data_IF_567877678302
#
_entry.id   IF_567877678302
#
_cell.length_a   1.000
_cell.length_b   1.000
_cell.length_c   1.000
_cell.angle_alpha   90.00
_cell.angle_beta   90.00
_cell.angle_gamma   90.00
#
_symmetry.space_group_name_H-M   'P 1'
#
loop_
_entity.id
_entity.type
_entity.pdbx_description
1 polymer ?
#
# COMPACT_ATOMS: atom_id res chain seq x y z
N UNK A 1 28.94 -18.90 -2.01
CA UNK A 1 28.14 -18.25 -3.54
C UNK A 1 27.37 -17.46 -2.64
N UNK A 2 27.96 -16.01 -2.78
CA UNK A 2 26.56 -14.72 -2.47
C UNK A 2 25.65 -14.70 -3.45
N UNK A 3 24.12 -14.80 -3.49
CA UNK A 3 23.45 -14.22 -4.77
C UNK A 3 23.12 -12.84 -4.15
N UNK A 4 23.26 -11.97 -5.41
CA UNK A 4 22.73 -10.67 -5.33
C UNK A 4 21.55 -10.90 -5.90
N UNK A 5 20.44 -10.25 -4.41
CA UNK A 5 18.72 -10.22 -4.83
C UNK A 5 18.89 -8.53 -5.50
N UNK A 6 19.29 -8.45 -6.52
CA UNK A 6 18.84 -7.35 -7.26
C UNK A 6 17.68 -6.56 -7.91
N UNK A 7 17.03 -6.26 -7.01
CA UNK A 7 15.32 -5.63 -6.62
C UNK A 7 15.66 -4.57 -7.81
N UNK A 8 15.09 -4.62 -9.50
CA UNK A 8 14.82 -3.75 -10.25
C UNK A 8 13.64 -3.19 -10.16
N UNK A 9 13.18 -2.09 -9.40
CA UNK A 9 12.06 -1.55 -9.82
C UNK A 9 12.13 -0.72 -10.69
N UNK A 10 11.24 -0.86 -12.15
CA UNK A 10 11.57 -0.51 -13.49
C UNK A 10 10.55 -0.83 -14.78
N UNK A 11 9.41 -0.20 -13.62
CA UNK A 11 7.93 0.08 -14.79
C UNK A 11 8.24 1.81 -14.80
N UNK A 12 7.80 2.25 -15.93
CA UNK A 12 7.94 3.69 -16.33
C UNK A 12 6.59 3.49 -16.00
N UNK A 13 5.90 4.32 -14.62
CA UNK A 13 5.32 4.43 -14.35
C UNK A 13 4.21 5.52 -14.98
N UNK A 14 3.39 5.33 -15.71
CA UNK A 14 2.03 6.28 -16.10
C UNK A 14 1.85 6.85 -14.80
N UNK A 15 2.44 8.26 -14.87
CA UNK A 15 1.50 8.99 -13.30
C UNK A 15 0.19 9.07 -13.33
N UNK A 16 -0.06 8.43 -12.45
CA UNK A 16 -1.48 8.51 -11.73
C UNK A 16 -1.80 9.88 -11.07
N UNK A 17 -2.68 10.73 -12.33
CA UNK A 17 -3.15 12.27 -12.05
C UNK A 17 -4.04 12.05 -10.91
N UNK A 18 -3.72 12.72 -9.74
CA UNK A 18 -4.98 13.06 -8.60
C UNK A 18 -5.29 14.58 -8.69
N UNK A 19 -6.57 14.67 -9.35
CA UNK A 19 -7.20 16.29 -9.52
C UNK A 19 -8.09 16.09 -8.05
N UNK A 20 -8.11 17.38 -7.86
CA UNK A 20 -9.08 17.91 -6.50
C UNK A 20 -9.63 19.54 -7.47
N UNK A 21 -10.86 18.84 -7.66
CA UNK A 21 -11.63 20.04 -7.78
C UNK A 21 -12.51 20.65 -6.63
N UNK A 22 -11.80 21.86 -7.33
CA UNK A 22 -12.52 23.28 -5.98
C UNK A 22 -14.22 23.75 -6.54
N UNK A 23 -15.04 23.30 -6.67
CA UNK A 23 -16.21 23.42 -6.54
C UNK A 23 -16.49 24.44 -5.19
N UNK A 24 -17.60 25.13 -5.34
CA UNK A 24 -17.84 26.10 -4.12
C UNK A 24 -19.17 24.78 -3.21
N UNK A 25 -18.60 23.69 -2.37
CA UNK A 25 -18.93 22.84 -1.33
C UNK A 25 -18.28 21.85 -0.89
N UNK A 26 -17.69 20.71 -1.69
CA UNK A 26 -16.75 19.13 -1.46
C UNK A 26 -16.00 19.30 -2.36
N UNK A 27 -14.78 19.12 -1.90
CA UNK A 27 -13.79 18.53 -2.56
C UNK A 27 -14.07 16.93 -3.40
N UNK A 28 -13.67 16.97 -4.50
CA UNK A 28 -13.78 15.51 -5.62
C UNK A 28 -12.39 15.36 -5.26
N UNK A 29 -12.08 14.18 -4.83
CA UNK A 29 -10.87 13.45 -5.13
C UNK A 29 -11.08 12.14 -6.39
N UNK A 30 -10.65 12.56 -7.57
CA UNK A 30 -10.32 12.03 -8.79
C UNK A 30 -9.12 11.33 -8.86
N UNK A 31 -8.90 9.95 -8.90
CA UNK A 31 -8.16 9.08 -9.16
C UNK A 31 -8.26 8.14 -10.86
N UNK A 32 -7.46 8.91 -11.15
CA UNK A 32 -7.54 7.51 -12.75
C UNK A 32 -5.67 7.11 -12.27
N UNK A 33 -5.55 5.79 -12.82
CA UNK A 33 -4.36 4.93 -12.78
C UNK A 33 -4.49 3.97 -14.19
N UNK A 34 -3.26 3.61 -14.52
CA UNK A 34 -2.97 2.78 -15.62
C UNK A 34 -1.84 1.94 -14.92
N UNK A 35 -1.91 0.98 -14.65
CA UNK A 35 -0.76 0.03 -13.91
C UNK A 35 -1.22 -1.48 -14.12
N UNK A 36 -0.11 -2.15 -14.25
CA UNK A 36 0.03 -3.54 -14.32
C UNK A 36 -0.51 -4.02 -12.35
N UNK A 37 -0.75 -2.87 -11.59
CA UNK A 37 -1.33 -3.28 -9.91
C UNK A 37 -2.65 -2.00 -10.01
N UNK A 38 -3.19 -1.56 -10.75
CA UNK A 38 -4.53 -0.72 -10.62
C UNK A 38 -4.50 -0.25 -9.14
N UNK A 39 -4.91 -1.50 -8.72
CA UNK A 39 -5.64 -1.05 -7.10
C UNK A 39 -4.50 -0.59 -6.12
N UNK A 40 -3.33 -1.45 -6.18
CA UNK A 40 -2.40 -1.18 -5.48
C UNK A 40 -1.75 0.34 -5.60
N UNK A 41 -1.61 0.95 -7.01
CA UNK A 41 -1.15 2.15 -7.42
C UNK A 41 -2.51 3.22 -6.68
N UNK A 42 -3.31 3.00 -6.83
CA UNK A 42 -4.64 4.09 -6.43
C UNK A 42 -4.86 4.31 -5.39
N UNK A 43 -4.26 2.52 -4.05
CA UNK A 43 -4.22 3.02 -2.91
C UNK A 43 -3.25 3.83 -2.34
N UNK A 44 -2.28 4.04 -3.28
CA UNK A 44 -0.87 5.16 -2.73
C UNK A 44 -1.65 5.87 -3.19
N UNK A 45 -1.66 6.43 -4.14
CA UNK A 45 -2.88 8.23 -4.79
C UNK A 45 -3.56 8.18 -3.28
N UNK A 46 -4.43 7.78 -2.94
CA UNK A 46 -5.22 8.06 -1.85
C UNK A 46 -4.49 8.11 -0.74
N UNK A 47 -3.73 7.31 -0.31
CA UNK A 47 -3.04 7.60 0.84
C UNK A 47 -1.87 8.99 0.71
N UNK A 48 -1.49 9.57 -0.32
CA UNK A 48 -1.22 10.53 -0.86
C UNK A 48 -1.73 11.76 -0.02
N UNK A 49 -2.97 12.02 -0.50
CA UNK A 49 -4.16 12.48 -0.01
C UNK A 49 -4.81 12.45 0.89
N UNK A 50 -5.13 11.75 1.71
CA UNK A 50 -5.36 11.41 2.92
C UNK A 50 -4.45 11.06 3.88
N UNK A 51 -3.57 10.77 3.82
CA UNK A 51 -2.46 10.50 4.98
C UNK A 51 -2.25 9.34 5.87
N UNK A 52 -3.11 8.32 5.01
CA UNK A 52 -3.33 7.53 6.10
C UNK A 52 -3.01 6.51 5.47
N UNK A 53 -2.53 5.01 6.41
CA UNK A 53 -2.27 3.74 5.74
C UNK A 53 -3.16 3.37 5.26
N UNK A 54 -3.37 2.08 4.22
CA UNK A 54 -4.01 1.10 4.00
C UNK A 54 -3.60 0.30 3.77
N UNK A 55 -3.49 -0.73 4.27
CA UNK A 55 -2.79 -2.57 4.12
C UNK A 55 -3.36 -3.06 2.78
N UNK A 56 -2.71 -3.66 1.90
CA UNK A 56 -2.86 -4.36 0.56
C UNK A 56 -2.56 -5.74 0.48
N UNK A 57 -3.02 -6.31 -0.09
CA UNK A 57 -2.57 -8.35 -0.31
C UNK A 57 -3.52 -8.09 -1.70
N UNK A 58 -1.82 -8.82 -2.73
CA UNK A 58 -2.68 -9.33 -4.43
C UNK A 58 -2.86 -10.33 -4.52
N UNK A 59 -3.79 -10.30 -5.86
CA UNK A 59 -4.01 -11.89 -6.08
C UNK A 59 -2.75 -12.93 -6.97
N UNK A 60 -3.21 -14.05 -6.75
CA UNK A 60 -2.20 -14.71 -7.75
C UNK A 60 -1.57 -14.90 -9.07
N UNK A 61 -2.62 -14.20 -9.40
CA UNK A 61 -2.41 -13.95 -11.42
C UNK A 61 -2.14 -14.82 -11.74
N UNK A 62 -2.91 -16.14 -11.57
CA UNK A 62 -2.91 -17.20 -12.55
C UNK A 62 -3.98 -17.78 -14.04
N UNK A 63 -4.28 -16.80 -14.21
CA UNK A 63 -5.19 -16.97 -15.53
C UNK A 63 -3.93 -16.07 -16.34
N UNK A 64 -3.94 -16.74 -17.65
CA UNK A 64 -2.82 -16.25 -18.56
C UNK A 64 -3.28 -14.77 -18.89
N UNK A 65 -4.73 -14.66 -19.12
CA UNK A 65 -4.85 -13.25 -19.69
C UNK A 65 -4.60 -12.04 -18.79
N UNK A 66 -4.59 -12.26 -17.59
CA UNK A 66 -3.91 -11.34 -16.38
C UNK A 66 -2.34 -11.18 -16.32
N UNK A 67 -1.38 -11.85 -16.73
CA UNK A 67 -0.50 -11.55 -16.79
C UNK A 67 0.43 -11.45 -18.55
N UNK A 68 1.48 -10.54 -18.73
CA UNK A 68 2.61 -10.78 -19.90
C UNK A 68 3.75 -10.85 -19.86
N UNK A 69 4.08 -11.40 -20.92
CA UNK A 69 5.73 -11.17 -21.00
C UNK A 69 5.78 -9.85 -21.27
N UNK A 70 6.80 -9.87 -20.28
CA UNK A 70 7.65 -8.48 -20.47
C UNK A 70 9.00 -8.70 -20.62
N UNK A 71 9.53 -9.75 -21.53
CA UNK A 71 11.06 -10.00 -21.02
C UNK A 71 11.87 -9.11 -22.20
N UNK A 72 11.63 -8.86 -22.60
CA UNK A 72 11.97 -8.02 -23.99
C UNK A 72 12.06 -6.43 -23.37
N UNK A 73 11.11 -5.86 -23.16
CA UNK A 73 10.71 -4.50 -22.34
C UNK A 73 11.69 -4.69 -21.06
N UNK A 74 11.63 -5.39 -20.11
CA UNK A 74 12.64 -5.48 -19.07
C UNK A 74 14.04 -5.98 -19.34
N UNK A 75 14.75 -6.91 -20.00
CA UNK A 75 15.88 -6.73 -20.54
C UNK A 75 16.59 -5.43 -21.02
N UNK A 76 16.18 -4.55 -21.94
CA UNK A 76 16.47 -3.34 -21.96
C UNK A 76 17.01 -2.02 -20.88
N UNK A 77 16.02 -2.33 -19.99
CA UNK A 77 16.12 -1.73 -18.48
C UNK A 77 16.83 -1.87 -17.79
N UNK A 78 17.29 -3.56 -17.83
CA UNK A 78 18.01 -4.12 -16.62
C UNK A 78 19.42 -4.32 -16.85
N UNK A 79 19.91 -3.45 -18.34
CA UNK A 79 20.93 -4.00 -18.68
C UNK A 79 21.53 -5.69 -18.35
N UNK A 80 20.32 -6.26 -18.75
CA UNK A 80 20.91 -8.11 -18.40
C UNK A 80 21.62 -8.49 -20.38
N UNK A 81 22.51 -9.42 -19.72
CA UNK A 81 23.12 -10.10 -21.18
C UNK A 81 22.16 -10.52 -21.94
N UNK A 82 22.31 -10.55 -23.04
CA UNK A 82 21.43 -11.74 -23.90
C UNK A 82 21.24 -12.93 -23.40
N UNK A 83 21.82 -14.00 -22.40
CA UNK A 83 21.86 -15.09 -22.46
C UNK A 83 21.15 -15.52 -21.47
N UNK A 84 20.19 -14.36 -20.83
CA UNK A 84 19.38 -15.14 -19.73
C UNK A 84 17.98 -15.56 -20.55
N UNK A 85 18.18 -16.64 -20.49
CA UNK A 85 16.37 -17.77 -20.64
C UNK A 85 15.64 -17.57 -19.95
N UNK A 86 15.27 -17.03 -18.62
CA UNK A 86 14.13 -16.46 -18.10
C UNK A 86 13.52 -15.37 -18.40
N UNK A 87 12.29 -15.88 -19.17
CA UNK A 87 11.27 -15.45 -19.12
C UNK A 87 10.40 -14.66 -17.54
N UNK A 88 10.41 -13.40 -18.05
CA UNK A 88 9.83 -12.21 -17.00
C UNK A 88 8.50 -12.05 -17.09
N UNK A 89 7.58 -12.56 -16.74
CA UNK A 89 5.84 -12.07 -16.63
C UNK A 89 5.53 -11.06 -15.46
N UNK A 90 5.06 -10.46 -15.65
CA UNK A 90 4.29 -9.25 -15.13
C UNK A 90 3.09 -9.37 -15.00
N UNK A 91 2.08 -8.91 -14.04
CA UNK A 91 0.74 -8.46 -14.16
C UNK A 91 0.66 -7.59 -15.52
N UNK A 92 -0.81 -7.88 -16.25
CA UNK A 92 -0.69 -7.25 -17.08
C UNK A 92 -1.70 -5.82 -17.00
N UNK A 93 -1.11 -4.50 -17.69
CA UNK A 93 -1.94 -3.43 -17.41
C UNK A 93 -3.04 -3.17 -17.42
N UNK A 94 -3.77 -2.77 -16.66
CA UNK A 94 -5.39 -2.60 -16.88
C UNK A 94 -5.46 -0.89 -15.90
N UNK A 95 -6.60 -0.44 -16.60
CA UNK A 95 -7.42 1.03 -15.73
C UNK A 95 -7.97 0.75 -14.57
N UNK A 96 -7.98 1.52 -13.69
CA UNK A 96 -8.98 1.99 -12.95
C UNK A 96 -9.15 3.95 -12.66
N UNK A 97 -10.29 3.79 -12.53
CA UNK A 97 -11.01 5.23 -12.65
C UNK A 97 -11.70 5.04 -11.49
N UNK A 98 -11.76 6.41 -10.40
CA UNK A 98 -12.20 6.32 -8.97
C UNK A 98 -12.76 7.36 -8.83
N UNK A 99 -13.75 8.40 -8.64
CA UNK A 99 -14.05 9.25 -7.66
C UNK A 99 -14.53 9.30 -6.21
N UNK A 100 -14.64 9.92 -5.57
CA UNK A 100 -14.55 10.43 -4.28
C UNK A 100 -14.89 11.25 -3.88
N UNK A 101 -15.85 11.83 -2.81
CA UNK A 101 -16.74 13.30 -2.46
C UNK A 101 -15.63 13.47 -1.08
N UNK A 102 -14.96 13.76 -0.87
CA UNK A 102 -14.44 14.26 0.40
C UNK A 102 -15.28 15.07 1.32
N UNK A 103 -16.27 14.33 2.00
CA UNK A 103 -17.31 15.63 3.31
C UNK A 103 -16.14 15.36 4.64
N UNK A 104 -16.30 17.10 4.88
CA UNK A 104 -15.82 17.56 6.00
C UNK A 104 -16.88 17.08 7.03
N UNK A 105 -15.93 15.77 7.62
CA UNK A 105 -17.47 14.58 8.91
C UNK A 105 -15.92 15.06 10.23
N UNK A 106 -14.93 15.73 9.92
CA UNK A 106 -14.13 15.61 11.10
C UNK A 106 -13.47 14.48 11.58
N UNK A 107 -13.71 13.45 11.52
CA UNK A 107 -13.12 12.07 11.41
C UNK A 107 -12.64 11.62 10.26
N UNK A 108 -11.35 11.60 10.59
CA UNK A 108 -10.33 10.74 9.43
C UNK A 108 -10.61 9.10 9.35
N UNK A 109 -11.09 8.67 10.42
CA UNK A 109 -11.32 7.27 10.56
C UNK A 109 -12.63 6.32 9.32
N UNK A 110 -13.73 7.02 9.53
CA UNK A 110 -15.00 7.28 8.63
C UNK A 110 -14.84 7.39 6.98
N UNK A 111 -14.07 8.51 7.07
CA UNK A 111 -13.53 9.06 5.87
C UNK A 111 -12.98 8.36 4.90
N UNK A 112 -11.80 7.74 5.63
CA UNK A 112 -11.09 6.83 5.19
C UNK A 112 -11.80 5.08 4.76
N UNK A 113 -12.72 5.09 5.81
CA UNK A 113 -13.19 3.66 5.35
C UNK A 113 -14.31 3.73 4.11
N UNK A 114 -14.68 4.82 3.50
CA UNK A 114 -16.04 5.05 2.85
C UNK A 114 -15.29 5.08 1.80
N UNK A 115 -13.96 6.08 1.89
CA UNK A 115 -12.96 5.73 0.66
C UNK A 115 -12.31 4.77 0.11
N UNK A 116 -11.79 4.27 1.00
CA UNK A 116 -11.23 2.68 0.75
C UNK A 116 -12.58 2.32 0.38
N UNK A 117 -13.55 1.63 0.60
CA UNK A 117 -14.89 0.84 0.46
C UNK A 117 -15.45 1.47 -1.11
N UNK A 118 -15.24 2.50 -1.80
CA UNK A 118 -15.70 3.54 -2.74
C UNK A 118 -14.89 2.58 -4.07
N UNK A 119 -13.18 3.01 -3.17
CA UNK A 119 -12.55 2.44 -4.40
C UNK A 119 -12.15 1.03 -4.85
N UNK A 120 -12.52 0.48 -3.61
CA UNK A 120 -12.71 -1.25 -4.14
C UNK A 120 -14.65 -1.64 -4.51
N UNK A 121 -15.07 -0.84 -4.32
CA UNK A 121 -16.73 -0.63 -5.12
C UNK A 121 -16.44 -0.91 -7.01
N UNK A 122 -15.40 0.09 -6.73
CA UNK A 122 -14.84 0.60 -8.17
C UNK A 122 -14.43 -0.27 -8.90
N UNK A 123 -13.09 -1.10 -8.25
CA UNK A 123 -12.30 -1.71 -8.62
C UNK A 123 -12.74 -3.11 -9.06
N UNK A 124 -14.09 -3.56 -8.16
CA UNK A 124 -15.02 -5.04 -8.25
C UNK A 124 -15.97 -4.67 -9.61
N UNK A 125 -16.41 -3.50 -9.93
CA UNK A 125 -16.98 -3.27 -10.92
C UNK A 125 -16.27 -3.19 -12.46
N UNK A 126 -15.27 -3.20 -12.11
CA UNK A 126 -13.93 -3.39 -13.50
C UNK A 126 -13.55 -4.45 -13.38
N UNK A 127 -13.30 -5.39 -14.80
CA UNK A 127 -13.33 -6.36 -15.44
C UNK A 127 -11.59 -6.71 -14.71
N UNK A 128 -11.20 -6.66 -13.90
CA UNK A 128 -9.40 -6.83 -13.02
C UNK A 128 -9.81 -8.26 -12.78
N UNK A 129 -8.35 -8.48 -12.31
CA UNK A 129 -8.27 -10.27 -12.27
C UNK A 129 -8.94 -10.44 -10.81
N UNK A 130 -8.81 -9.90 -9.89
CA UNK A 130 -9.58 -9.99 -8.57
C UNK A 130 -10.40 -8.97 -8.05
N UNK A 131 -11.17 -10.05 -7.14
CA UNK A 131 -11.84 -8.94 -6.29
C UNK A 131 -11.69 -8.91 -4.76
N UNK A 132 -11.94 -7.97 -3.90
CA UNK A 132 -11.65 -7.76 -2.66
C UNK A 132 -12.65 -6.84 -2.16
N UNK A 133 -12.18 -7.54 -0.74
CA UNK A 133 -12.86 -6.90 0.18
C UNK A 133 -12.23 -6.04 0.81
N UNK A 134 -12.81 -4.81 1.77
CA UNK A 134 -12.47 -3.83 2.81
C UNK A 134 -12.46 -4.78 4.16
N UNK A 135 -11.70 -4.55 5.42
CA UNK A 135 -11.79 -5.20 6.49
C UNK A 135 -11.52 -4.05 7.19
N UNK A 136 -11.74 -3.77 8.22
CA UNK A 136 -11.69 -2.83 9.55
C UNK A 136 -10.95 -3.78 10.51
N UNK A 137 -9.64 -3.44 11.48
CA UNK A 137 -9.42 -3.35 12.46
C UNK A 137 -8.77 -2.49 12.99
N UNK A 138 -10.03 -2.04 14.14
CA UNK A 138 -10.37 -2.05 15.19
C UNK A 138 -8.88 -2.24 17.01
N UNK A 139 -8.01 -1.12 16.84
CA UNK A 139 -7.24 -1.97 17.95
C UNK A 139 -7.32 -0.65 18.99
N UNK A 140 -6.65 -0.28 20.26
CA UNK A 140 -6.46 0.58 21.31
C UNK A 140 -6.78 2.45 20.71
N UNK A 141 -7.88 2.02 20.07
CA UNK A 141 -8.53 3.69 19.36
C UNK A 141 -7.99 3.84 18.07
N UNK A 142 -7.22 2.78 17.40
CA UNK A 142 -6.72 3.03 16.36
C UNK A 142 -7.10 2.09 15.48
N UNK A 143 -7.80 2.85 13.98
CA UNK A 143 -8.44 1.44 12.96
C UNK A 143 -7.72 1.65 12.01
N UNK A 144 -7.18 -0.13 11.54
CA UNK A 144 -6.62 -0.16 10.53
C UNK A 144 -7.63 -0.94 9.30
N UNK A 145 -6.99 -0.03 7.84
CA UNK A 145 -7.99 -0.91 6.58
C UNK A 145 -6.88 -1.88 5.98
N UNK A 146 -7.56 -2.79 6.10
CA UNK A 146 -7.27 -3.91 4.46
C UNK A 146 -7.86 -4.03 3.34
N UNK A 147 -7.21 -4.05 2.39
CA UNK A 147 -7.98 -4.21 1.16
C UNK A 147 -7.39 -5.67 0.31
N UNK A 148 -8.03 -6.62 0.97
CA UNK A 148 -7.61 -8.17 0.76
C UNK A 148 -8.44 -9.14 -0.06
N UNK A 149 -7.80 -10.09 -1.17
CA UNK A 149 -8.50 -10.68 -2.01
C UNK A 149 -9.71 -11.40 -1.38
N UNK A 150 -10.81 -11.65 -2.24
CA UNK A 150 -12.12 -12.29 -2.08
C UNK A 150 -12.28 -13.49 -2.76
N UNK A 151 -12.07 -13.48 -4.03
CA UNK A 151 -12.12 -14.02 -5.28
C UNK A 151 -10.85 -13.43 -6.36
N UNK A 152 -10.27 -14.63 -7.05
CA UNK A 152 -9.36 -14.80 -8.25
C UNK A 152 -9.93 -15.25 -9.04
N UNK A 153 -9.68 -14.73 -10.57
CA UNK A 153 -9.18 -15.36 -11.51
C UNK A 153 -8.39 -17.06 -11.61
N UNK A 154 -8.96 -18.29 -11.82
CA UNK A 154 -7.66 -19.22 -11.94
C UNK A 154 -7.34 -19.31 -12.93
N UNK A 155 -6.51 -20.43 -13.56
CA UNK A 155 -6.34 -21.09 -14.64
C UNK A 155 -6.63 -21.12 -15.91
N UNK A 156 -8.08 -21.43 -15.62
CA UNK A 156 -9.32 -21.18 -16.92
C UNK A 156 -10.14 -19.91 -17.15
N UNK A 157 -9.51 -18.96 -16.56
CA UNK A 157 -10.00 -17.37 -16.18
C UNK A 157 -11.20 -17.14 -15.64
N UNK A 158 -11.61 -17.95 -14.50
CA UNK A 158 -13.19 -18.30 -13.76
C UNK A 158 -12.60 -18.04 -12.66
N UNK A 159 -13.48 -16.82 -12.32
CA UNK A 159 -13.39 -16.73 -10.60
C UNK A 159 -13.57 -17.65 -9.69
N UNK A 160 -12.63 -17.57 -8.80
CA UNK A 160 -12.80 -18.47 -7.23
C UNK A 160 -12.33 -17.85 -6.14
N UNK A 161 -13.39 -18.69 -5.27
CA UNK A 161 -13.10 -17.82 -3.88
C UNK A 161 -11.60 -18.19 -3.49
N UNK A 162 -10.92 -17.24 -2.60
CA UNK A 162 -9.56 -17.42 -2.56
C UNK A 162 -9.76 -16.91 -1.09
N UNK A 163 -8.53 -17.35 -0.47
CA UNK A 163 -7.91 -17.33 0.98
C UNK A 163 -7.31 -15.97 0.84
N UNK A 164 -7.00 -15.23 1.83
CA UNK A 164 -6.00 -14.28 2.12
C UNK A 164 -4.87 -14.71 3.10
N UNK A 165 -3.73 -14.45 2.71
CA UNK A 165 -2.38 -14.20 3.11
C UNK A 165 -2.58 -13.57 4.67
N UNK A 166 -2.66 -12.15 4.79
CA UNK A 166 -3.22 -11.52 5.80
C UNK A 166 -4.29 -12.07 6.91
N UNK A 167 -5.20 -12.63 6.26
CA UNK A 167 -6.15 -13.35 7.10
C UNK A 167 -5.82 -14.35 8.07
N UNK A 168 -4.45 -14.99 7.61
CA UNK A 168 -4.21 -16.19 7.82
C UNK A 168 -3.76 -16.26 9.19
N UNK A 169 -4.54 -17.23 10.11
CA UNK A 169 -4.17 -17.18 12.06
C UNK A 169 -2.93 -17.58 11.72
N UNK A 170 -2.05 -16.74 12.47
CA UNK A 170 -0.81 -17.49 13.24
C UNK A 170 -0.73 -17.46 14.64
N UNK A 171 0.54 -17.89 15.08
CA UNK A 171 0.24 -18.06 17.23
C UNK A 171 2.05 -18.13 16.54
N UNK A 172 2.26 -17.10 17.76
CA UNK A 172 3.75 -16.86 17.91
C UNK A 172 4.15 -15.96 19.41
N UNK A 173 5.53 -15.89 19.94
CA UNK A 173 5.89 -15.63 20.90
C UNK A 173 7.37 -15.20 20.63
N UNK A 174 7.05 -14.22 20.77
CA UNK A 174 8.16 -13.38 20.34
C UNK A 174 8.87 -12.33 21.28
N UNK A 175 10.00 -12.64 21.92
CA UNK A 175 10.56 -11.70 23.09
C UNK A 175 12.20 -10.69 22.84
N UNK A 176 11.99 -9.61 23.04
CA UNK A 176 13.57 -9.17 22.76
C UNK A 176 14.30 -9.15 21.43
N UNK A 177 13.44 -9.75 20.68
CA UNK A 177 14.09 -9.61 18.69
C UNK A 177 14.12 -8.71 18.27
N UNK A 178 15.13 -9.11 17.40
CA UNK A 178 15.00 -7.89 16.46
C UNK A 178 14.19 -7.65 15.15
N UNK A 179 13.41 -6.20 14.72
CA UNK A 179 12.02 -6.55 13.65
C UNK A 179 12.22 -7.66 12.99
N UNK A 180 13.46 -7.43 12.17
CA UNK A 180 14.27 -8.01 10.79
C UNK A 180 13.36 -9.93 11.69
N UNK A 181 13.79 -10.41 12.74
CA UNK A 181 13.66 -11.33 12.90
C UNK A 181 12.43 -11.88 13.24
N UNK A 182 11.27 -10.60 14.06
CA UNK A 182 9.98 -10.66 13.97
C UNK A 182 9.66 -10.90 12.83
N UNK A 183 9.94 -10.00 11.58
CA UNK A 183 9.07 -10.26 10.11
C UNK A 183 9.20 -11.83 10.06
N UNK A 184 10.53 -11.95 10.09
CA UNK A 184 10.50 -13.10 9.49
C UNK A 184 10.26 -14.51 9.42
N UNK A 185 9.67 -14.42 11.09
CA UNK A 185 9.71 -15.66 12.15
C UNK A 185 7.11 -14.86 11.35
N UNK A 186 7.30 -14.38 11.93
CA UNK A 186 5.54 -13.90 11.02
C UNK A 186 5.69 -14.98 9.26
N UNK A 187 6.49 -14.45 8.81
CA UNK A 187 6.14 -14.48 7.20
C UNK A 187 6.55 -16.26 7.07
N UNK A 188 7.45 -16.28 8.10
CA UNK A 188 7.81 -18.32 8.17
C UNK A 188 6.19 -18.82 8.55
N UNK A 189 5.70 -18.52 9.39
CA UNK A 189 4.13 -19.25 10.41
C UNK A 189 2.80 -18.54 9.06
N UNK A 190 2.99 -17.68 8.38
CA UNK A 190 1.94 -17.64 7.40
C UNK A 190 2.36 -18.90 5.86
N UNK A 191 4.05 -18.91 5.84
CA UNK A 191 4.58 -20.39 4.88
C UNK A 191 3.70 -21.11 5.58
N UNK A 192 4.15 -21.70 6.65
CA UNK A 192 3.75 -22.85 7.33
C UNK A 192 2.09 -23.22 6.86
N UNK A 193 1.76 -22.43 7.26
CA UNK A 193 0.25 -22.28 7.03
C UNK A 193 -0.64 -22.42 6.09
N UNK A 194 -0.43 -21.66 4.97
CA UNK A 194 -0.62 -21.84 3.37
C UNK A 194 -0.24 -22.42 2.56
N UNK A 195 1.37 -23.05 2.78
CA UNK A 195 2.04 -23.51 1.70
C UNK A 195 2.51 -22.38 0.59
N UNK A 196 2.15 -21.20 0.56
CA UNK A 196 2.69 -20.13 -0.18
C UNK A 196 4.09 -20.03 0.32
N UNK A 197 4.69 -19.02 -0.52
CA UNK A 197 6.14 -18.99 -0.19
C UNK A 197 5.91 -17.27 -0.31
N UNK A 198 6.25 -16.72 0.82
CA UNK A 198 6.82 -14.71 0.94
C UNK A 198 8.22 -14.61 1.42
N UNK A 199 8.33 -13.45 1.20
CA UNK A 199 10.06 -13.17 1.29
C UNK A 199 9.64 -11.91 1.66
N UNK A 200 10.68 -11.12 2.35
CA UNK A 200 10.40 -9.85 2.24
C UNK A 200 11.50 -8.86 1.42
N UNK A 201 10.26 -8.20 0.86
CA UNK A 201 10.49 -7.08 -0.23
C UNK A 201 11.52 -6.24 0.27
N UNK A 202 10.40 -4.79 -0.51
CA UNK A 202 10.95 -3.39 -0.21
C UNK A 202 10.82 -3.26 1.28
N UNK A 203 11.82 -2.80 2.05
CA UNK A 203 11.24 -2.50 4.03
C UNK A 203 12.64 -1.20 4.11
N UNK A 204 12.17 -1.07 5.33
CA UNK A 204 13.12 0.06 5.85
C UNK A 204 13.53 -0.60 6.95
N UNK A 205 14.50 -0.93 6.00
CA UNK A 205 15.96 -2.16 7.01
C UNK A 205 16.42 -1.91 7.90
N UNK A 206 16.83 -0.33 7.99
CA UNK A 206 17.66 0.86 9.31
C UNK A 206 16.55 0.72 10.73
N UNK A 207 15.22 0.59 10.26
CA UNK A 207 14.27 1.04 11.20
C UNK A 207 13.96 -0.84 11.60
N UNK A 208 13.51 -1.39 11.26
CA UNK A 208 13.80 -3.04 11.29
C UNK A 208 15.31 -3.65 12.23
N UNK A 209 15.91 -3.29 11.94
CA UNK A 209 17.11 -3.50 12.48
C UNK A 209 17.63 -2.97 13.42
N UNK A 210 17.09 -1.83 14.22
CA UNK A 210 17.25 -1.00 15.43
C UNK A 210 15.70 -1.78 16.16
N UNK A 211 14.39 -1.41 15.64
CA UNK A 211 13.61 -1.84 16.61
C UNK A 211 14.04 -3.25 17.41
N UNK A 212 13.32 -3.08 18.67
CA UNK A 212 13.71 -4.31 19.35
C UNK A 212 12.17 -4.75 19.91
N UNK A 213 11.57 -5.86 19.70
CA UNK A 213 10.26 -5.85 19.81
C UNK A 213 9.90 -7.71 20.50
N UNK A 214 8.74 -7.16 21.23
CA UNK A 214 8.51 -8.47 22.01
C UNK A 214 6.88 -8.73 21.25
N UNK A 215 6.47 -9.44 20.88
CA UNK A 215 5.43 -9.69 20.20
C UNK A 215 4.40 -11.07 20.34
N UNK A 216 3.30 -11.26 21.69
CA UNK A 216 2.83 -12.47 21.69
C UNK A 216 1.46 -12.40 20.92
N UNK A 217 1.02 -13.32 19.96
CA UNK A 217 -0.12 -13.64 19.07
C UNK A 217 -0.50 -15.16 19.55
N UNK A 218 -1.93 -15.35 19.42
CA UNK A 218 -2.61 -16.45 19.71
C UNK A 218 -4.06 -16.66 18.99
N UNK A 219 -3.76 -17.20 17.61
CA UNK A 219 -4.63 -17.66 16.31
C UNK A 219 -5.14 -16.23 16.03
N UNK A 220 -4.24 -15.31 16.05
CA UNK A 220 -4.49 -13.94 15.38
C UNK A 220 -4.33 -13.98 13.74
N UNK A 221 -4.53 -12.65 13.25
CA UNK A 221 -4.72 -12.94 11.43
C UNK A 221 -3.58 -12.54 11.68
N UNK A 222 -2.63 -12.64 10.80
CA UNK A 222 -1.29 -12.37 9.89
C UNK A 222 -1.01 -11.07 10.01
N UNK A 223 -1.99 -10.36 9.46
CA UNK A 223 -2.18 -8.81 8.95
C UNK A 223 -2.27 -7.81 10.24
N UNK A 224 -2.60 -8.82 11.15
CA UNK A 224 -2.72 -7.79 12.35
C UNK A 224 -1.43 -7.54 13.56
N UNK A 225 -0.97 -9.15 13.49
CA UNK A 225 0.66 -9.18 14.19
C UNK A 225 1.77 -8.30 13.17
N UNK A 226 1.66 -8.49 11.63
CA UNK A 226 2.27 -7.61 11.13
C UNK A 226 1.95 -5.94 11.49
N UNK A 227 1.00 -5.54 11.92
CA UNK A 227 0.77 -4.19 11.82
C UNK A 227 1.06 -3.97 13.08
N UNK A 228 1.60 -4.54 14.29
CA UNK A 228 2.10 -4.58 15.38
C UNK A 228 3.82 -4.33 15.39
N UNK A 229 4.30 -5.52 14.75
CA UNK A 229 5.44 -5.35 14.48
C UNK A 229 5.82 -3.99 13.68
N UNK A 230 4.99 -3.18 12.57
CA UNK A 230 4.94 -2.08 11.69
C UNK A 230 4.95 -0.91 12.98
N UNK A 231 4.47 -0.87 13.82
CA UNK A 231 4.26 0.17 15.16
C UNK A 231 5.19 0.31 15.86
N UNK A 232 6.07 -0.74 16.12
CA UNK A 232 7.55 -1.02 16.81
C UNK A 232 8.39 -0.08 16.17
N UNK A 233 8.32 0.02 15.01
CA UNK A 233 9.44 0.43 14.19
C UNK A 233 9.68 1.78 13.97
N UNK A 234 9.33 3.00 15.22
CA UNK A 234 9.44 4.36 15.84
C UNK A 234 9.57 5.08 14.02
N UNK A 235 8.48 4.65 13.56
CA UNK A 235 8.80 5.32 11.60
C UNK A 235 7.79 6.19 11.31
N UNK A 236 7.59 6.91 10.70
CA UNK A 236 6.22 7.29 9.75
C UNK A 236 5.49 6.07 9.67
N UNK A 237 4.20 6.23 9.20
CA UNK A 237 3.34 5.84 9.25
C UNK A 237 3.70 4.94 7.86
N UNK A 238 3.21 3.71 8.10
CA UNK A 238 3.92 2.65 6.56
C UNK A 238 2.60 1.48 6.26
N UNK A 239 2.68 2.18 5.36
CA UNK A 239 1.52 0.88 4.68
C UNK A 239 2.09 -0.67 4.17
N UNK A 240 1.22 -1.56 4.31
CA UNK A 240 2.18 -2.62 3.70
C UNK A 240 1.21 -2.79 2.06
N UNK A 241 1.91 -3.86 1.65
CA UNK A 241 1.86 -4.58 0.46
C UNK A 241 2.63 -5.98 -0.06
N UNK A 242 1.64 -6.89 0.31
CA UNK A 242 1.83 -8.14 -0.01
C UNK A 242 1.42 -8.46 -1.29
N UNK A 243 2.40 -8.55 -2.47
CA UNK A 243 2.50 -8.24 -3.95
C UNK A 243 2.94 -9.68 -4.81
N UNK A 244 2.21 -10.34 -5.33
CA UNK A 244 2.90 -11.55 -5.71
C UNK A 244 3.60 -11.23 -7.30
N UNK A 245 4.81 -12.02 -7.36
CA UNK A 245 4.91 -11.89 -8.35
C UNK A 245 4.72 -13.51 -9.16
N UNK A 246 4.50 -13.10 -10.62
CA UNK A 246 4.02 -14.26 -11.22
C UNK A 246 5.12 -14.74 -12.25
N UNK A 247 6.03 -14.38 -12.14
CA UNK A 247 7.41 -15.00 -12.66
C UNK A 247 7.94 -16.16 -11.76
N UNK A 248 8.11 -15.63 -10.39
CA UNK A 248 8.93 -16.81 -8.99
C UNK A 248 7.71 -17.15 -8.08
N UNK A 249 6.69 -16.94 -8.66
CA UNK A 249 5.17 -17.20 -8.10
C UNK A 249 5.34 -17.45 -6.56
N UNK A 250 5.79 -16.04 -5.65
CA UNK A 250 5.57 -16.21 -4.60
C UNK A 250 5.15 -14.62 -3.85
N UNK A 251 5.16 -14.21 -2.76
CA UNK A 251 4.64 -13.03 -2.64
C UNK A 251 5.77 -12.31 -2.10
N UNK A 252 5.92 -10.63 -2.45
CA UNK A 252 6.81 -10.01 -1.63
C UNK A 252 5.80 -9.24 -0.78
N UNK A 253 6.71 -9.63 0.38
CA UNK A 253 6.11 -7.92 1.30
C UNK A 253 6.71 -6.90 1.58
N UNK A 254 6.44 -6.10 1.23
CA UNK A 254 6.83 -4.36 0.60
C UNK A 254 5.93 -3.39 2.04
N UNK A 255 6.81 -2.60 2.60
CA UNK A 255 6.48 -1.63 3.27
C UNK A 255 7.00 -0.13 3.22
N UNK A 256 6.29 0.40 2.71
CA UNK A 256 6.34 2.00 2.05
C UNK A 256 6.10 3.19 3.33
N UNK A 257 6.49 4.44 3.38
CA UNK A 257 5.87 5.41 4.26
C UNK A 257 4.28 6.28 3.19
N UNK A 258 3.43 6.17 4.47
CA UNK A 258 2.77 7.13 3.85
C UNK A 258 3.16 8.62 4.30
N UNK A 259 3.19 9.51 3.76
CA UNK A 259 3.79 10.52 4.00
C UNK A 259 2.13 11.79 4.64
N UNK A 260 2.40 12.47 5.38
CA UNK A 260 1.04 13.32 5.65
C UNK A 260 0.58 14.36 4.33
N UNK A 261 -0.31 14.02 3.92
CA UNK A 261 -0.43 15.41 2.93
C UNK A 261 -0.02 16.64 3.17
N UNK A 262 0.87 17.41 2.41
CA UNK A 262 1.78 18.46 2.41
C UNK A 262 0.52 19.54 2.55
N UNK A 263 -0.65 19.33 2.45
CA UNK A 263 -2.14 20.73 2.68
C UNK A 263 -1.91 20.33 4.61
N UNK A 264 -1.70 21.68 5.05
CA UNK A 264 -2.19 21.77 6.02
C UNK A 264 -3.44 22.75 5.64
N UNK A 265 -4.75 22.64 6.18
CA UNK A 265 -5.82 23.26 5.65
C UNK A 265 -5.96 24.81 6.08
N UNK A 266 -4.95 24.79 7.00
CA UNK A 266 -5.13 26.20 7.75
C UNK A 266 -3.80 27.20 8.48
N UNK A 267 -2.83 27.26 7.53
CA UNK A 267 -1.69 28.71 7.64
C UNK A 267 -3.50 29.64 6.72
N UNK A 268 -4.18 30.17 7.95
CA UNK A 268 -5.13 30.92 7.88
C UNK A 268 -3.32 31.93 8.32
N UNK A 269 -2.69 32.79 6.98
CA UNK A 269 -2.14 34.03 7.45
C UNK A 269 -3.33 35.09 7.93
N UNK A 270 -3.10 34.92 9.11
CA UNK A 270 -3.64 35.68 9.73
C UNK A 270 -3.06 36.94 9.30
N UNK A 271 -4.38 38.19 8.24
CA UNK A 271 -3.31 39.14 7.36
C UNK A 271 -3.00 39.89 8.97
N UNK A 272 -1.75 40.10 8.94
CA UNK A 272 -0.74 40.54 9.89
C UNK A 272 -1.50 42.01 9.47
N UNK A 273 -2.33 42.77 10.76
CA UNK A 273 -2.96 43.73 10.92
C UNK A 273 -1.80 44.34 10.89
N UNK A 274 -0.90 45.09 10.27
CA UNK A 274 -0.06 46.42 9.66
C UNK A 274 -0.74 47.63 10.90
N UNK A 275 -0.60 47.20 11.92
CA UNK A 275 -0.82 47.99 13.55
C UNK A 275 0.51 48.57 13.34
N UNK A 276 0.56 49.96 13.02
CA UNK A 276 1.29 51.16 13.35
C UNK A 276 2.69 51.13 13.64
N UNK A 277 3.64 51.43 13.17
CA UNK A 277 5.25 51.86 13.14
C UNK A 277 4.76 53.16 14.11
N UNK A 278 5.30 53.26 15.45
CA UNK A 278 5.02 54.44 16.08
C UNK A 278 6.41 55.42 16.26
N UNK A 279 7.33 55.36 15.26
CA UNK A 279 8.33 55.73 15.03
C UNK A 279 8.17 57.20 13.93
N UNK A 280 7.26 57.69 13.65
CA UNK A 280 6.93 58.70 12.79
C UNK A 280 5.92 60.28 13.74
N UNK A 281 7.09 60.80 14.73
CA UNK A 281 6.68 62.14 15.28
C UNK A 281 6.24 62.89 13.83
N UNK A 282 5.01 64.08 13.96
CA UNK A 282 5.81 65.14 12.87
C UNK A 282 6.25 66.49 13.31
N UNK A 283 7.10 66.76 12.93
CA UNK A 283 7.54 68.03 12.79
C UNK A 283 6.94 69.38 12.34
N UNK A 284 6.09 70.18 13.32
CA UNK A 284 5.41 70.99 13.61
C UNK A 284 6.00 72.62 13.17
N UNK A 285 5.90 73.26 12.51
CA UNK A 285 6.50 74.64 11.91
C UNK A 285 7.39 75.58 13.25
#
# INVERSE_FOLDING_TARGET
>A
MRRYITTATLATALSGIAFVGLGLGQDTIWIEVSNPRPIAQALDELEKVIGFPVHYEDVRYQAPEDVEDATERLRNSLNRSEESSVRLMVPRTRSLSFSYLLEDSGERAPMMERAVAALVASSNAADLPGQFAVQRYDRQGESEFFVLPSTMRNEEGVYRSTDSLLATPVSISLDEVSGVQALTEILQRIREQTGHRLEIGTVPLGALARARVSITADNEPAGHVLIELIKELQAPPLALRVLFDPTVKYYAVNLHPVMPPEWSPHSDASPTTSDGNPWFKPVSP
#
